data_IF_031179897123
#
_entry.id   IF_031179897123
#
_cell.length_a   1.000
_cell.length_b   1.000
_cell.length_c   1.000
_cell.angle_alpha   90.00
_cell.angle_beta   90.00
_cell.angle_gamma   90.00
#
_symmetry.space_group_name_H-M   'P 1'
#
loop_
_entity.id
_entity.type
_entity.pdbx_description
1 polymer ?
#
# COMPACT_ATOMS: atom_id res chain seq x y z
N UNK A 1 -6.45 -8.05 15.57
CA UNK A 1 -7.15 -6.61 15.20
C UNK A 1 -8.04 -6.39 14.61
N UNK A 2 -8.85 -7.59 14.28
CA UNK A 2 -10.03 -7.47 13.52
C UNK A 2 -11.23 -6.80 14.13
N UNK A 3 -11.62 -6.92 15.34
CA UNK A 3 -12.57 -6.42 15.72
C UNK A 3 -12.29 -5.00 15.99
N UNK A 4 -12.08 -4.45 15.95
CA UNK A 4 -12.32 -2.60 15.78
C UNK A 4 -11.99 -2.07 14.52
N UNK A 5 -12.35 -2.79 13.45
CA UNK A 5 -12.37 -2.19 12.11
C UNK A 5 -13.55 -3.11 11.56
N UNK A 6 -13.75 -2.03 10.39
CA UNK A 6 -14.80 -2.91 9.63
C UNK A 6 -14.48 -3.81 8.68
N UNK A 7 -14.89 -4.75 7.91
CA UNK A 7 -14.67 -5.57 6.89
C UNK A 7 -14.20 -4.72 5.63
N UNK A 8 -14.42 -3.40 5.13
CA UNK A 8 -13.89 -2.90 4.27
C UNK A 8 -12.57 -2.10 4.70
N UNK A 9 -12.32 -1.67 5.73
CA UNK A 9 -11.02 -1.70 6.32
C UNK A 9 -10.07 -2.53 6.29
N UNK A 10 -10.42 -3.62 6.65
CA UNK A 10 -9.65 -4.65 7.24
C UNK A 10 -9.01 -5.29 5.47
N UNK A 11 -10.29 -5.37 4.36
CA UNK A 11 -9.36 -5.71 3.04
C UNK A 11 -8.52 -5.16 2.63
N UNK A 12 -8.72 -3.67 2.85
CA UNK A 12 -7.88 -2.39 2.34
C UNK A 12 -6.62 -2.78 2.98
N UNK A 13 -6.34 -2.85 4.43
CA UNK A 13 -5.19 -2.99 4.92
C UNK A 13 -4.82 -4.29 4.77
N UNK A 14 -5.47 -5.33 4.08
CA UNK A 14 -4.84 -6.51 3.62
C UNK A 14 -4.31 -6.24 2.30
N UNK A 15 -5.16 -6.03 1.41
CA UNK A 15 -4.33 -5.26 0.05
C UNK A 15 -2.93 -4.28 0.48
N UNK A 16 -3.01 -3.07 1.10
CA UNK A 16 -2.44 -2.74 1.23
C UNK A 16 -0.74 -3.65 1.84
N UNK A 17 -0.95 -4.42 2.60
CA UNK A 17 0.15 -5.12 3.20
C UNK A 17 0.75 -6.32 2.02
N UNK A 18 -0.19 -6.95 1.29
CA UNK A 18 0.35 -7.57 0.12
C UNK A 18 1.19 -6.98 -0.73
N UNK A 19 0.60 -5.74 -1.51
CA UNK A 19 1.51 -4.64 -2.08
C UNK A 19 2.47 -4.42 -1.80
N UNK A 20 3.05 -3.99 -0.31
CA UNK A 20 4.34 -3.93 0.28
C UNK A 20 4.99 -4.87 0.84
N UNK A 21 4.39 -6.20 0.55
CA UNK A 21 5.32 -7.16 0.99
C UNK A 21 5.80 -7.80 -0.49
N UNK A 22 4.95 -7.55 -1.49
CA UNK A 22 5.61 -7.94 -3.17
C UNK A 22 6.42 -7.21 -3.78
N UNK A 23 6.36 -5.94 -3.07
CA UNK A 23 7.04 -4.81 -3.41
C UNK A 23 8.58 -4.84 -2.84
N UNK A 24 8.71 -5.41 -1.42
CA UNK A 24 9.92 -5.24 -0.29
C UNK A 24 10.59 -6.35 -0.91
N UNK A 25 10.04 -7.53 -1.42
CA UNK A 25 10.85 -9.09 -1.22
C UNK A 25 11.31 -8.93 -3.02
N UNK A 26 10.75 -7.82 -3.95
CA UNK A 26 11.74 -7.51 -5.23
C UNK A 26 12.43 -6.37 -5.91
N UNK A 27 12.33 -5.43 -4.63
CA UNK A 27 12.84 -4.27 -4.64
C UNK A 27 14.53 -4.21 -4.82
N UNK A 28 15.27 -5.69 -4.73
CA UNK A 28 16.54 -5.35 -5.71
C UNK A 28 16.15 -5.84 -6.97
N UNK A 29 15.90 -6.43 -7.39
CA UNK A 29 15.38 -6.87 -8.84
C UNK A 29 15.05 -5.56 -9.54
N UNK A 30 14.04 -5.00 -9.23
CA UNK A 30 13.52 -3.41 -9.45
C UNK A 30 14.45 -2.75 -9.75
N UNK A 31 15.55 -2.05 -8.65
CA UNK A 31 16.24 -1.58 -8.20
C UNK A 31 17.75 -1.53 -9.65
N UNK A 32 17.96 -3.22 -9.65
CA UNK A 32 19.23 -2.95 -10.76
C UNK A 32 18.39 -3.37 -12.11
N UNK A 33 17.33 -3.03 -12.65
CA UNK A 33 16.27 -2.97 -13.41
C UNK A 33 16.28 -4.43 -14.41
N UNK A 34 16.38 -5.51 -13.22
CA UNK A 34 15.90 -6.62 -13.86
C UNK A 34 14.89 -7.04 -14.06
N UNK A 35 13.38 -6.33 -13.69
CA UNK A 35 12.32 -6.71 -13.51
C UNK A 35 11.32 -6.13 -15.02
N UNK A 36 11.02 -7.35 -15.00
CA UNK A 36 9.96 -7.09 -16.62
C UNK A 36 8.20 -7.15 -16.18
N UNK A 37 8.12 -6.15 -16.86
CA UNK A 37 6.60 -5.75 -16.74
C UNK A 37 5.46 -6.56 -17.20
N UNK A 38 4.95 -7.14 -16.56
CA UNK A 38 3.57 -8.04 -17.27
C UNK A 38 4.13 -9.67 -16.92
N UNK A 39 5.35 -9.80 -16.09
CA UNK A 39 5.91 -10.99 -15.22
C UNK A 39 5.16 -11.22 -14.13
N UNK A 40 4.58 -10.03 -12.97
CA UNK A 40 4.03 -10.70 -12.20
C UNK A 40 2.50 -9.29 -11.90
N UNK A 41 1.37 -9.72 -12.02
CA UNK A 41 0.47 -8.77 -12.14
C UNK A 41 0.33 -7.96 -10.72
N UNK A 42 0.70 -8.83 -9.84
CA UNK A 42 0.87 -8.07 -7.97
C UNK A 42 2.05 -7.25 -8.05
N UNK A 43 3.00 -7.35 -8.35
CA UNK A 43 4.43 -6.69 -8.57
C UNK A 43 4.20 -5.58 -9.29
N UNK A 44 3.86 -5.61 -10.11
CA UNK A 44 3.28 -4.26 -11.09
C UNK A 44 2.49 -3.51 -10.42
N UNK A 45 1.36 -3.96 -9.88
CA UNK A 45 0.90 -2.95 -9.11
C UNK A 45 1.41 -2.47 -8.29
N UNK A 46 2.17 -3.28 -7.04
CA UNK A 46 2.78 -2.81 -5.96
C UNK A 46 4.12 -1.72 -6.62
N UNK A 47 4.48 -1.82 -7.70
CA UNK A 47 5.65 -0.66 -8.38
C UNK A 47 4.65 0.32 -8.57
N UNK A 48 3.52 0.06 -9.20
CA UNK A 48 3.00 1.40 -9.42
C UNK A 48 2.33 2.45 -8.29
N UNK A 49 1.94 1.21 -7.58
CA UNK A 49 1.46 2.47 -6.38
C UNK A 49 2.53 2.41 -5.31
N UNK A 50 4.14 2.25 -5.20
CA UNK A 50 4.79 2.66 -4.51
C UNK A 50 4.70 3.47 -3.53
N UNK A 51 4.46 4.99 -4.60
CA UNK A 51 4.77 6.17 -4.40
C UNK A 51 3.91 6.67 -3.24
N UNK A 52 2.71 5.83 -3.61
CA UNK A 52 1.26 6.15 -2.50
C UNK A 52 1.80 5.47 -1.37
N UNK A 53 2.06 4.48 -1.56
CA UNK A 53 2.27 3.58 -0.21
C UNK A 53 3.34 4.08 0.77
N UNK A 54 4.40 4.27 0.16
CA UNK A 54 5.53 5.21 0.61
C UNK A 54 5.14 6.57 1.84
N UNK A 55 3.80 7.47 0.93
CA UNK A 55 4.37 8.33 1.37
C UNK A 55 2.69 8.78 2.38
N UNK A 56 1.65 7.74 2.60
CA UNK A 56 0.91 6.93 3.36
C UNK A 56 1.58 6.77 4.44
N UNK A 57 2.99 5.85 4.73
CA UNK A 57 3.32 5.05 5.79
C UNK A 57 4.29 6.44 6.31
N UNK A 58 4.76 7.50 5.84
CA UNK A 58 5.76 8.50 5.98
C UNK A 58 4.75 9.68 6.52
N UNK A 59 5.60 9.76 7.60
CA UNK A 59 4.31 11.04 8.47
C UNK A 59 5.76 11.91 9.21
N UNK A 60 5.43 13.52 9.04
CA UNK A 60 6.30 14.49 9.40
C UNK A 60 5.97 14.49 10.87
N UNK A 61 7.51 14.86 11.84
CA UNK A 61 7.33 15.32 13.21
C UNK A 61 6.15 16.03 13.62
N UNK A 62 5.64 17.16 12.63
CA UNK A 62 4.63 18.15 13.48
C UNK A 62 3.40 17.97 12.31
N UNK A 63 3.34 16.78 11.72
CA UNK A 63 2.00 16.36 10.81
C UNK A 63 1.40 15.53 12.18
N UNK A 64 -0.04 15.60 12.08
CA UNK A 64 -0.88 14.71 12.70
C UNK A 64 -2.12 14.30 11.68
N UNK A 65 -1.47 13.13 11.90
CA UNK A 65 -2.99 12.21 10.61
C UNK A 65 -3.98 11.62 12.37
N UNK A 66 -5.17 12.40 12.12
CA UNK A 66 -6.28 11.81 13.07
C UNK A 66 -6.60 10.31 12.64
N UNK A 67 -7.38 9.50 13.12
CA UNK A 67 -8.43 8.68 12.86
C UNK A 67 -9.04 8.70 11.50
N UNK A 68 -10.09 9.77 11.14
CA UNK A 68 -10.80 9.88 9.73
C UNK A 68 -9.61 10.11 8.94
N UNK A 69 -8.45 11.31 9.57
CA UNK A 69 -7.78 11.75 7.96
C UNK A 69 -6.51 10.21 7.74
N UNK A 70 -6.54 9.17 8.79
CA UNK A 70 -6.25 8.20 8.33
C UNK A 70 -6.43 6.85 7.62
N UNK A 71 -7.89 7.24 7.83
CA UNK A 71 -8.61 6.18 6.84
C UNK A 71 -8.85 6.74 5.67
N UNK A 72 -9.02 8.13 5.39
CA UNK A 72 -9.02 8.68 4.41
C UNK A 72 -8.38 8.61 3.33
N UNK A 73 -6.49 8.63 3.84
CA UNK A 73 -5.67 8.13 3.71
C UNK A 73 -5.61 7.10 2.55
N UNK A 74 -6.32 5.93 3.44
CA UNK A 74 -6.06 4.71 2.94
C UNK A 74 -7.40 4.13 1.88
N UNK A 75 -8.24 5.24 2.21
CA UNK A 75 -9.70 5.01 1.15
C UNK A 75 -8.89 5.70 -0.50
N UNK A 76 -7.98 6.95 -0.56
CA UNK A 76 -7.43 7.62 -1.56
C UNK A 76 -6.45 6.36 -2.24
N UNK A 77 -5.59 5.62 -1.79
CA UNK A 77 -5.39 4.54 -2.59
C UNK A 77 -6.31 3.25 -2.98
N UNK A 78 -7.19 3.15 -1.84
CA UNK A 78 -7.89 2.18 -2.54
C UNK A 78 -9.30 2.11 -2.33
N UNK A 79 -9.92 3.23 -3.46
CA UNK A 79 -11.17 3.95 -3.26
C UNK A 79 -12.40 2.58 -3.85
N UNK A 80 -11.82 1.92 -4.64
CA UNK A 80 -12.57 0.41 -4.52
C UNK A 80 -12.49 -0.84 -3.69
N UNK A 81 -12.94 -1.19 -2.97
CA UNK A 81 -12.60 -2.95 -2.40
C UNK A 81 -13.18 -3.82 -3.18
N UNK A 82 -13.31 -4.74 -3.93
CA UNK A 82 -13.61 -5.74 -4.30
C UNK A 82 -13.38 -7.13 -3.72
#
# INVERSE_FOLDING_TARGET
>A
MTALISEQHYARVRTFKQLLSSFQRNRDLVSVGAYAKGSDPMLDKAIALWPQLEGYLQQGIFERADWEASLQGLERIFPTVS
#
